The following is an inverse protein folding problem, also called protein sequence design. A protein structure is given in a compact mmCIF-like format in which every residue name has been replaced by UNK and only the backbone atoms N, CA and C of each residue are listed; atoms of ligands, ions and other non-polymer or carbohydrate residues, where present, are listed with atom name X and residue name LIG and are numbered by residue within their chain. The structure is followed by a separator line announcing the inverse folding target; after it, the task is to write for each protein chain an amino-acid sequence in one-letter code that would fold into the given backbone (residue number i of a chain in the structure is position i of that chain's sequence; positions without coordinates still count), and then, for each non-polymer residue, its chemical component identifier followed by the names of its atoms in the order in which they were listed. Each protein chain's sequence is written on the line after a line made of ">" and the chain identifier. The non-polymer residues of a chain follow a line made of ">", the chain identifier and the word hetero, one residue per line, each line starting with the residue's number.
data_IF_155315073040
#
_entry.id   IF_155315073040
#
_cell.length_a   1.000
_cell.length_b   1.000
_cell.length_c   1.000
_cell.angle_alpha   90.00
_cell.angle_beta   90.00
_cell.angle_gamma   90.00
#
_symmetry.space_group_name_H-M   'P 1'
#
loop_
_entity.id
_entity.type
_entity.pdbx_description
1 polymer ?
#
# COMPACT_ATOMS: atom_id res chain seq x y z
N UNK A 1 19.45 -30.72 -21.86
CA UNK A 1 18.20 -29.34 -21.82
C UNK A 1 17.07 -30.69 -21.16
N UNK A 2 15.97 -31.32 -21.11
CA UNK A 2 15.02 -31.87 -20.11
C UNK A 2 15.60 -32.11 -18.71
N UNK A 3 16.65 -32.47 -18.63
CA UNK A 3 16.66 -32.23 -17.39
C UNK A 3 16.89 -31.30 -16.16
N UNK A 4 16.97 -30.30 -17.03
CA UNK A 4 17.61 -28.92 -16.08
C UNK A 4 16.57 -28.26 -15.73
N UNK A 5 15.56 -28.23 -16.86
CA UNK A 5 13.67 -27.57 -17.28
C UNK A 5 13.00 -28.40 -15.90
N UNK A 6 12.97 -29.67 -15.77
CA UNK A 6 12.32 -30.37 -14.71
C UNK A 6 12.99 -30.07 -13.26
N UNK A 7 14.48 -29.78 -13.00
CA UNK A 7 14.86 -29.52 -11.77
C UNK A 7 14.41 -27.88 -11.35
N UNK A 8 14.48 -27.43 -12.79
CA UNK A 8 14.08 -25.39 -12.42
C UNK A 8 12.85 -25.39 -12.22
N UNK A 9 11.56 -26.46 -13.04
CA UNK A 9 10.26 -26.46 -12.03
C UNK A 9 9.87 -26.91 -10.81
N UNK A 10 10.61 -28.20 -10.52
CA UNK A 10 10.57 -28.60 -8.74
C UNK A 10 11.21 -27.53 -8.19
N UNK A 11 12.20 -26.80 -8.11
CA UNK A 11 12.87 -25.67 -7.53
C UNK A 11 11.73 -24.76 -7.23
N UNK A 12 11.57 -24.36 -8.21
CA UNK A 12 10.49 -23.26 -8.23
C UNK A 12 9.19 -23.55 -7.69
N UNK A 13 8.44 -24.39 -7.80
CA UNK A 13 7.04 -25.28 -6.81
C UNK A 13 7.34 -25.17 -5.62
N UNK A 14 8.83 -25.22 -5.05
CA UNK A 14 9.03 -25.44 -3.89
C UNK A 14 9.25 -24.00 -3.33
N UNK A 15 9.61 -22.91 -3.91
CA UNK A 15 9.97 -21.88 -3.25
C UNK A 15 8.79 -20.82 -3.05
N UNK A 16 7.64 -20.80 -3.53
CA UNK A 16 6.36 -20.29 -3.64
C UNK A 16 5.35 -20.90 -2.43
N UNK A 17 5.40 -21.69 -2.44
CA UNK A 17 4.58 -22.14 -1.02
C UNK A 17 5.84 -21.70 0.29
N UNK A 18 6.96 -22.19 0.36
CA UNK A 18 7.67 -21.43 1.17
C UNK A 18 7.56 -20.14 1.70
N UNK A 19 7.39 -19.06 0.11
CA UNK A 19 7.36 -18.04 0.61
C UNK A 19 5.78 -17.55 1.11
N UNK A 20 5.28 -17.82 0.74
CA UNK A 20 3.61 -17.70 1.30
C UNK A 20 3.57 -18.45 2.76
N UNK A 21 4.52 -19.29 2.98
CA UNK A 21 4.16 -19.56 4.72
C UNK A 21 5.18 -18.38 5.52
N UNK A 22 6.46 -18.10 4.65
CA UNK A 22 7.06 -17.10 5.39
C UNK A 22 6.44 -15.79 5.49
N UNK A 23 5.40 -15.31 4.03
CA UNK A 23 4.85 -14.03 4.76
C UNK A 23 3.68 -14.21 5.36
N UNK A 24 2.67 -15.30 5.66
CA UNK A 24 1.95 -15.58 6.59
C UNK A 24 2.38 -15.16 8.57
N UNK A 25 3.53 -15.75 8.32
CA UNK A 25 4.49 -15.15 9.54
C UNK A 25 5.14 -13.77 9.68
N UNK A 26 4.48 -13.26 8.91
CA UNK A 26 5.45 -11.47 8.68
C UNK A 26 6.61 -11.58 8.49
N UNK A 27 7.32 -12.57 7.81
CA UNK A 27 9.04 -12.72 6.91
C UNK A 27 9.06 -11.77 5.82
N UNK A 28 9.75 -10.72 5.98
CA UNK A 28 10.20 -9.86 5.06
C UNK A 28 10.58 -10.49 4.11
N UNK A 29 11.47 -11.54 4.06
CA UNK A 29 12.31 -12.23 3.16
C UNK A 29 10.96 -13.31 2.18
N UNK A 30 9.44 -13.46 2.32
CA UNK A 30 9.19 -13.76 1.75
C UNK A 30 8.39 -13.50 0.72
N UNK A 31 8.40 -12.33 0.43
CA UNK A 31 8.38 -11.32 -0.73
C UNK A 31 9.45 -11.88 -1.79
N UNK A 32 10.49 -11.53 -1.21
CA UNK A 32 11.92 -12.40 -2.16
C UNK A 32 11.94 -14.07 -3.17
N UNK A 33 11.46 -15.11 -1.87
CA UNK A 33 11.18 -16.14 -2.16
C UNK A 33 9.96 -16.33 -3.61
N UNK A 34 9.11 -16.12 -3.08
CA UNK A 34 7.67 -16.04 -4.17
C UNK A 34 8.23 -15.24 -5.11
N UNK A 35 8.78 -14.24 -5.25
CA UNK A 35 9.69 -13.32 -6.39
C UNK A 35 10.43 -14.48 -6.92
N UNK A 36 11.05 -14.98 -6.38
CA UNK A 36 11.78 -15.97 -7.26
C UNK A 36 11.90 -17.12 -7.99
N UNK A 37 10.44 -18.35 -7.03
CA UNK A 37 9.79 -19.06 -7.50
C UNK A 37 8.66 -18.43 -8.68
N UNK A 38 8.40 -17.39 -8.70
CA UNK A 38 7.19 -16.60 -10.34
C UNK A 38 8.62 -16.82 -11.27
N UNK A 39 9.77 -16.44 -10.99
CA UNK A 39 10.67 -16.17 -12.09
C UNK A 39 11.27 -17.52 -12.80
N UNK A 40 11.08 -18.44 -11.73
CA UNK A 40 11.79 -19.92 -12.47
C UNK A 40 10.58 -20.36 -13.07
N UNK A 41 9.10 -20.23 -12.76
CA UNK A 41 8.07 -20.61 -13.76
C UNK A 41 8.27 -19.71 -15.02
N UNK A 42 7.89 -18.79 -14.85
CA UNK A 42 8.28 -18.33 -16.13
C UNK A 42 9.43 -18.45 -17.04
N UNK A 43 10.35 -18.37 -16.58
CA UNK A 43 11.65 -18.70 -17.58
C UNK A 43 11.03 -20.63 -17.80
N UNK A 44 10.90 -21.33 -17.39
CA UNK A 44 10.35 -22.70 -17.32
C UNK A 44 9.32 -22.91 -18.70
N UNK A 45 8.24 -22.00 -18.53
CA UNK A 45 7.48 -21.89 -19.29
C UNK A 45 7.40 -21.26 -20.88
N UNK A 46 8.56 -19.81 -20.79
CA UNK A 46 9.35 -19.26 -21.81
C UNK A 46 9.71 -20.49 -23.07
N UNK A 47 11.02 -21.00 -22.02
CA UNK A 47 11.32 -22.39 -22.58
C UNK A 47 10.95 -23.29 -23.69
N UNK A 48 9.63 -24.01 -22.79
CA UNK A 48 8.47 -24.74 -22.85
C UNK A 48 8.09 -24.54 -24.57
N UNK A 49 7.83 -23.14 -24.35
CA UNK A 49 6.66 -22.68 -25.44
C UNK A 49 7.73 -22.77 -26.60
N UNK A 50 8.59 -21.98 -26.13
CA UNK A 50 9.90 -22.08 -27.88
C UNK A 50 10.18 -23.12 -27.94
N UNK A 51 10.42 -24.29 -27.30
CA UNK A 51 10.53 -25.69 -27.67
C UNK A 51 9.34 -26.53 -28.49
N UNK A 52 8.07 -26.08 -28.33
CA UNK A 52 6.44 -26.80 -28.82
C UNK A 52 6.34 -25.91 -30.06
N UNK A 53 6.62 -24.79 -30.51
CA UNK A 53 6.93 -23.82 -31.20
C UNK A 53 7.80 -24.21 -32.47
N UNK A 54 9.17 -24.28 -31.71
CA UNK A 54 10.37 -25.09 -32.87
C UNK A 54 9.63 -26.18 -33.19
N UNK A 55 9.15 -27.72 -32.73
CA UNK A 55 8.81 -29.09 -32.89
C UNK A 55 7.54 -29.03 -33.82
N UNK A 56 6.46 -28.09 -34.47
CA UNK A 56 5.09 -27.98 -34.94
C UNK A 56 4.64 -27.14 -36.19
N UNK A 57 4.76 -28.43 -37.02
CA UNK A 57 4.12 -27.09 -37.98
C UNK A 57 2.78 -26.27 -38.25
N UNK A 58 2.26 -26.74 -37.17
CA UNK A 58 0.86 -25.65 -36.44
C UNK A 58 0.91 -25.17 -35.33
N UNK A 59 0.38 -23.38 -35.22
CA UNK A 59 0.33 -23.59 -34.19
C UNK A 59 -1.32 -24.45 -32.97
N UNK A 60 -0.72 -24.86 -32.52
CA UNK A 60 -1.82 -25.84 -31.95
C UNK A 60 -2.74 -24.88 -30.30
N UNK A 61 -3.83 -25.40 -29.76
CA UNK A 61 -4.44 -25.04 -28.70
C UNK A 61 -3.43 -24.90 -27.60
N UNK A 62 -2.29 -25.70 -27.23
CA UNK A 62 -1.35 -26.00 -25.91
C UNK A 62 -0.40 -24.68 -25.94
N UNK A 63 0.05 -24.48 -27.61
CA UNK A 63 0.92 -23.02 -27.29
C UNK A 63 -0.19 -21.99 -27.07
N UNK A 64 -1.26 -21.99 -27.32
CA UNK A 64 -1.93 -20.97 -26.75
C UNK A 64 -1.77 -20.73 -25.06
N UNK A 65 -2.44 -21.62 -24.76
CA UNK A 65 -2.68 -22.02 -23.00
C UNK A 65 -1.48 -21.85 -22.74
N UNK A 66 -0.17 -22.12 -23.43
CA UNK A 66 1.08 -22.11 -22.45
C UNK A 66 1.46 -20.67 -22.49
N UNK A 67 1.40 -19.87 -23.69
CA UNK A 67 1.35 -18.26 -23.80
C UNK A 67 0.56 -17.75 -22.73
N UNK A 68 -0.55 -17.85 -22.36
CA UNK A 68 -1.62 -17.66 -21.34
C UNK A 68 -0.85 -17.51 -20.18
N UNK A 69 -0.63 -18.78 -19.90
CA UNK A 69 0.11 -19.00 -18.52
C UNK A 69 1.31 -18.41 -18.39
N UNK A 70 2.48 -18.16 -18.97
CA UNK A 70 3.20 -17.03 -19.06
C UNK A 70 3.30 -16.09 -18.66
N UNK A 71 1.74 -15.53 -19.44
CA UNK A 71 1.44 -14.30 -19.43
C UNK A 71 1.13 -13.54 -18.03
N UNK A 72 0.02 -14.51 -17.52
CA UNK A 72 -0.38 -14.92 -16.00
C UNK A 72 0.67 -14.61 -15.15
N UNK A 73 1.66 -15.65 -15.33
CA UNK A 73 3.08 -14.92 -14.09
C UNK A 73 3.39 -14.06 -14.43
N UNK A 74 3.18 -13.85 -15.30
CA UNK A 74 4.05 -12.00 -15.36
C UNK A 74 3.18 -11.02 -14.38
N UNK A 75 2.00 -10.96 -14.28
CA UNK A 75 0.70 -10.63 -13.89
C UNK A 75 0.92 -10.93 -12.21
N UNK A 76 0.96 -11.78 -12.25
CA UNK A 76 0.98 -12.58 -10.63
C UNK A 76 2.34 -12.08 -10.12
N UNK A 77 3.35 -11.63 -10.74
CA UNK A 77 4.81 -11.52 -10.64
C UNK A 77 4.78 -10.16 -9.99
N UNK A 78 4.10 -8.99 -10.99
CA UNK A 78 4.12 -7.52 -10.78
C UNK A 78 3.09 -7.61 -10.11
N UNK A 79 1.75 -8.13 -9.85
CA UNK A 79 1.05 -7.74 -8.84
C UNK A 79 1.22 -8.46 -7.11
N UNK A 80 2.26 -9.67 -7.18
CA UNK A 80 2.43 -9.65 -5.33
C UNK A 80 3.44 -9.65 -4.92
N UNK A 81 4.68 -9.12 -5.48
CA UNK A 81 5.53 -8.72 -4.91
C UNK A 81 5.32 -7.84 -3.53
N UNK A 82 4.01 -6.73 -3.68
CA UNK A 82 4.12 -5.59 -2.99
C UNK A 82 2.79 -5.77 -2.03
N UNK A 83 0.90 -6.32 -2.32
CA UNK A 83 0.51 -6.65 -1.94
C UNK A 83 0.01 -7.34 -0.58
N UNK A 84 -0.68 -7.41 0.70
CA UNK A 84 -0.73 -8.69 1.43
C UNK A 84 -1.88 -9.30 1.35
N UNK A 85 -2.10 -10.61 1.49
CA UNK A 85 -3.05 -11.19 1.71
C UNK A 85 -4.20 -10.97 2.11
N UNK A 86 -4.42 -9.97 2.30
CA UNK A 86 -5.84 -9.40 3.73
C UNK A 86 -6.11 -8.11 2.59
N UNK A 87 -5.52 -8.06 1.35
CA UNK A 87 -5.63 -6.69 1.19
C UNK A 87 -6.59 -6.75 -0.14
N UNK A 88 -7.26 -8.05 -0.92
CA UNK A 88 -7.95 -8.62 -1.70
C UNK A 88 -8.28 -10.09 -1.64
N UNK A 89 -9.43 -10.35 -1.53
CA UNK A 89 -10.15 -11.81 -1.85
C UNK A 89 -9.72 -12.71 -2.82
N UNK A 90 -9.70 -11.61 -3.68
CA UNK A 90 -8.97 -11.98 -5.44
C UNK A 90 -7.80 -12.94 -5.14
N UNK A 91 -6.95 -12.19 -4.03
CA UNK A 91 -5.35 -12.94 -3.46
C UNK A 91 -5.69 -14.33 -3.12
N UNK A 92 -7.02 -15.28 -2.55
CA UNK A 92 -7.04 -16.25 -2.66
C UNK A 92 -7.39 -17.35 -3.68
N UNK A 93 -8.06 -16.92 -4.64
CA UNK A 93 -8.20 -17.42 -6.05
C UNK A 93 -6.75 -17.50 -6.60
N UNK A 94 -5.51 -17.33 -6.41
CA UNK A 94 -3.94 -17.38 -6.24
C UNK A 94 -3.43 -18.54 -6.13
N UNK A 95 -3.62 -19.00 -5.13
CA UNK A 95 -3.10 -20.70 -4.45
C UNK A 95 -3.73 -21.84 -5.06
N UNK A 96 -5.16 -21.26 -5.32
CA UNK A 96 -6.17 -22.51 -6.47
C UNK A 96 -5.75 -22.24 -7.82
N UNK A 97 -5.29 -21.27 -8.52
CA UNK A 97 -4.68 -21.36 -9.89
C UNK A 97 -3.93 -22.23 -9.60
N UNK A 98 -2.61 -21.89 -9.04
CA UNK A 98 -1.25 -22.12 -9.23
C UNK A 98 -1.60 -24.09 -8.73
N UNK A 99 -2.49 -24.28 -8.18
CA UNK A 99 -2.58 -25.91 -7.83
C UNK A 99 -3.35 -25.88 -9.32
N UNK A 100 -4.35 -25.65 -9.85
CA UNK A 100 -4.99 -26.06 -10.98
C UNK A 100 -3.70 -26.02 -12.16
N UNK A 101 -3.21 -25.23 -12.36
CA UNK A 101 -1.79 -25.13 -13.17
C UNK A 101 -1.16 -26.01 -13.41
N UNK A 102 -0.67 -26.36 -12.22
CA UNK A 102 0.41 -27.63 -11.60
C UNK A 102 -0.72 -28.72 -12.04
N UNK A 103 -1.61 -28.84 -11.44
CA UNK A 103 -2.40 -30.35 -12.06
C UNK A 103 -2.89 -30.70 -13.37
N UNK A 104 -2.98 -29.38 -14.37
CA UNK A 104 -2.84 -29.17 -15.87
C UNK A 104 -1.67 -29.73 -16.50
N UNK A 105 -0.53 -29.46 -15.66
CA UNK A 105 0.64 -30.10 -16.00
C UNK A 105 1.24 -30.81 -15.71
N UNK A 106 0.96 -32.15 -14.26
CA UNK A 106 1.24 -33.24 -14.23
C UNK A 106 0.19 -34.23 -15.27
N UNK A 107 -1.10 -33.91 -15.53
CA UNK A 107 -1.69 -34.87 -16.19
C UNK A 107 -1.75 -34.55 -18.15
N UNK A 108 -0.87 -33.59 -18.36
CA UNK A 108 -0.81 -33.61 -19.64
C UNK A 108 0.18 -34.95 -20.56
N UNK A 109 0.55 -35.63 -19.61
CA UNK A 109 1.91 -36.73 -20.58
C UNK A 109 1.17 -37.38 -21.31
N UNK A 110 -0.46 -37.96 -21.72
CA UNK A 110 -1.21 -38.78 -21.96
C UNK A 110 -2.34 -37.72 -23.17
N UNK A 111 -1.84 -37.68 -24.51
CA UNK A 111 -2.61 -37.74 -25.90
C UNK A 111 -3.77 -37.02 -25.83
N UNK A 112 -4.36 -36.15 -26.85
CA UNK A 112 -5.22 -35.82 -27.70
C UNK A 112 -5.84 -35.03 -27.20
N UNK A 113 -6.65 -33.88 -28.57
CA UNK A 113 -7.15 -32.63 -28.26
C UNK A 113 -8.17 -32.72 -27.53
N UNK A 114 -8.46 -32.89 -26.33
CA UNK A 114 -9.93 -32.51 -25.56
C UNK A 114 -9.60 -31.49 -24.48
N UNK A 115 -10.62 -30.34 -24.82
CA UNK A 115 -10.77 -29.64 -23.61
C UNK A 115 -10.89 -29.94 -22.24
N UNK A 116 -9.98 -29.90 -21.37
CA UNK A 116 -10.21 -30.78 -20.15
C UNK A 116 -10.84 -29.80 -19.63
N UNK A 117 -11.72 -30.13 -18.10
CA UNK A 117 -12.44 -29.45 -17.08
C UNK A 117 -11.27 -28.36 -16.92
N UNK A 118 -9.91 -28.47 -16.81
CA UNK A 118 -8.80 -28.18 -15.98
C UNK A 118 -8.91 -26.55 -16.96
N UNK A 119 -8.74 -27.16 -18.07
CA UNK A 119 -8.34 -25.78 -19.49
C UNK A 119 -9.52 -24.93 -19.13
N UNK A 120 -10.66 -25.08 -19.00
CA UNK A 120 -11.97 -24.36 -19.08
C UNK A 120 -11.93 -23.47 -17.40
N UNK A 121 -11.56 -24.17 -16.40
CA UNK A 121 -11.33 -23.72 -15.33
C UNK A 121 -10.29 -22.38 -15.53
N UNK A 122 -9.03 -22.61 -16.30
CA UNK A 122 -8.19 -21.68 -16.27
C UNK A 122 -8.63 -20.75 -16.90
N UNK A 123 -9.48 -20.89 -18.17
CA UNK A 123 -9.71 -19.20 -18.62
C UNK A 123 -10.82 -18.69 -17.81
N UNK A 124 -11.58 -19.74 -16.94
CA UNK A 124 -12.39 -18.54 -16.26
C UNK A 124 -12.00 -18.10 -15.36
N UNK A 125 -10.31 -18.53 -14.91
CA UNK A 125 -9.30 -17.99 -13.86
C UNK A 125 -8.63 -16.72 -14.22
N UNK A 126 -8.89 -16.26 -15.74
CA UNK A 126 -8.09 -15.81 -16.37
C UNK A 126 -8.92 -14.31 -16.19
N UNK A 127 -10.54 -14.41 -16.53
CA UNK A 127 -10.88 -13.47 -16.90
C UNK A 127 -10.78 -12.43 -15.37
N UNK A 128 -11.36 -12.68 -14.00
CA UNK A 128 -10.96 -11.51 -12.85
C UNK A 128 -9.53 -11.02 -13.09
N UNK A 129 -8.98 -11.77 -13.35
CA UNK A 129 -7.22 -11.76 -13.60
C UNK A 129 -6.92 -10.52 -14.28
N UNK A 130 -7.53 -10.21 -15.41
CA UNK A 130 -7.29 -9.30 -16.89
C UNK A 130 -8.77 -8.27 -16.83
N UNK A 131 -9.68 -8.85 -16.91
CA UNK A 131 -11.08 -7.98 -16.88
C UNK A 131 -11.57 -7.11 -15.63
N UNK A 132 -10.75 -7.40 -14.97
CA UNK A 132 -10.99 -6.28 -13.68
C UNK A 132 -9.95 -5.59 -13.37
N UNK A 133 -9.87 -4.14 -14.17
CA UNK A 133 -9.02 -3.05 -13.19
C UNK A 133 -9.69 -2.48 -12.20
N UNK A 134 -8.78 -2.83 -11.31
CA UNK A 134 -9.16 -2.62 -9.71
C UNK A 134 -9.00 -1.16 -10.26
N UNK A 135 -9.89 -0.19 -10.54
CA UNK A 135 -9.72 1.16 -10.57
C UNK A 135 -9.91 2.22 -9.27
N UNK A 136 -10.67 1.36 -8.24
CA UNK A 136 -10.25 1.41 -7.03
C UNK A 136 -8.99 0.94 -6.27
N UNK A 137 -7.98 1.67 -5.96
CA UNK A 137 -7.01 1.48 -5.17
C UNK A 137 -7.80 0.75 -3.87
N UNK A 138 -6.51 0.09 -3.45
CA UNK A 138 -6.96 -0.29 -2.35
C UNK A 138 -7.75 0.54 -1.33
N UNK A 139 -9.13 -0.28 -0.27
CA UNK A 139 -9.55 0.52 0.70
C UNK A 139 -8.14 1.40 1.62
N UNK A 140 -7.29 1.19 1.24
CA UNK A 140 -6.04 1.80 2.14
C UNK A 140 -5.39 2.76 1.38
N UNK A 141 -5.95 3.17 -0.14
CA UNK A 141 -5.30 4.80 -0.76
C UNK A 141 -5.87 5.69 0.15
N UNK A 142 -5.04 6.39 1.16
CA UNK A 142 -4.47 7.51 1.82
C UNK A 142 -4.73 8.35 0.08
N UNK A 143 -5.85 9.28 0.08
CA UNK A 143 -6.17 10.05 -1.30
C UNK A 143 -4.71 11.17 -1.26
N UNK A 144 -4.48 11.00 -2.52
CA UNK A 144 -2.83 11.95 -2.55
C UNK A 144 -2.75 13.16 -2.12
N UNK A 145 -4.21 13.60 -2.06
CA UNK A 145 -4.96 15.33 -1.27
C UNK A 145 -4.72 14.84 0.06
N UNK A 146 -4.34 13.84 1.05
CA UNK A 146 -4.39 13.58 2.34
C UNK A 146 -3.27 13.50 2.66
N UNK A 147 -1.99 13.93 1.90
CA UNK A 147 -0.77 13.87 2.21
C UNK A 147 -0.39 15.48 2.07
N UNK A 148 -1.70 16.12 1.53
CA UNK A 148 -1.45 17.63 1.33
C UNK A 148 -2.46 18.61 1.93
N UNK A 149 -1.96 18.23 3.52
CA UNK A 149 -2.11 18.87 4.61
C UNK A 149 -2.02 20.26 4.40
N UNK A 150 -1.01 20.89 2.90
CA UNK A 150 -1.02 22.10 2.74
C UNK A 150 -1.40 22.93 1.23
N UNK A 151 -2.53 21.60 1.07
CA UNK A 151 -2.72 21.96 -0.53
C UNK A 151 -4.55 21.95 -0.57
N UNK A 152 -5.14 22.18 0.58
CA UNK A 152 -6.34 22.75 0.15
C UNK A 152 -6.09 24.18 -0.27
N UNK A 153 -7.39 24.51 -1.35
CA UNK A 153 -6.73 25.63 -2.21
C UNK A 153 -6.73 27.02 -1.50
N UNK A 154 -7.22 26.33 -0.58
CA UNK A 154 -6.62 27.50 0.56
C UNK A 154 -5.97 27.32 1.66
N UNK A 155 -4.84 27.19 1.45
CA UNK A 155 -3.44 26.60 1.93
C UNK A 155 -3.79 27.84 3.64
N UNK A 156 -4.45 26.49 4.70
CA UNK A 156 -4.74 27.31 6.14
C UNK A 156 -2.77 27.23 6.22
N UNK A 157 -2.23 28.26 6.10
CA UNK A 157 -1.26 28.71 6.77
C UNK A 157 -1.04 27.70 8.33
N UNK A 158 -0.31 26.44 8.52
CA UNK A 158 -0.34 26.16 9.65
C UNK A 158 1.30 26.70 10.04
N UNK A 159 0.82 27.72 10.93
CA UNK A 159 1.89 28.20 11.66
C UNK A 159 2.24 27.04 12.96
N UNK A 160 3.53 26.08 12.48
CA UNK A 160 4.47 25.99 13.47
C UNK A 160 4.91 26.87 14.36
N UNK A 161 4.50 27.00 16.01
CA UNK A 161 4.75 27.55 16.80
C UNK A 161 6.15 27.54 17.42
N UNK A 162 6.80 26.72 16.71
CA UNK A 162 8.28 26.57 16.90
C UNK A 162 9.35 27.19 16.14
N UNK A 163 9.80 28.10 16.56
CA UNK A 163 11.09 28.88 15.82
C UNK A 163 12.34 27.90 16.08
N UNK A 164 13.48 28.45 15.45
CA UNK A 164 14.82 27.79 15.40
C UNK A 164 15.77 29.03 16.55
N UNK A 165 16.43 28.33 17.21
CA UNK A 165 17.47 28.97 18.04
C UNK A 165 18.87 29.48 17.13
N UNK A 166 19.25 27.44 16.36
CA UNK A 166 20.33 27.94 15.78
C UNK A 166 19.84 28.23 14.33
N UNK A 167 20.77 29.58 13.71
CA UNK A 167 20.75 29.78 12.19
C UNK A 167 20.77 28.45 11.74
N UNK A 168 21.87 27.54 12.10
CA UNK A 168 22.35 26.25 11.13
C UNK A 168 21.15 25.06 11.13
N UNK A 169 20.44 25.30 12.70
CA UNK A 169 19.40 24.51 12.35
C UNK A 169 18.31 24.83 11.47
N UNK A 170 17.74 25.81 11.54
CA UNK A 170 16.98 26.86 10.09
C UNK A 170 17.20 26.33 8.93
N UNK A 171 18.56 26.80 8.98
CA UNK A 171 19.22 26.59 7.28
C UNK A 171 18.55 25.09 7.07
N UNK A 172 19.41 23.99 7.71
CA UNK A 172 19.30 22.58 7.43
C UNK A 172 17.68 22.51 7.51
N UNK A 173 16.45 22.80 8.67
CA UNK A 173 15.28 22.36 8.28
C UNK A 173 14.78 22.94 6.78
N UNK A 174 14.89 24.20 6.68
CA UNK A 174 14.38 24.78 5.48
C UNK A 174 15.01 23.91 4.07
N UNK A 175 16.37 23.91 4.19
CA UNK A 175 16.66 22.40 3.25
C UNK A 175 15.84 21.32 3.41
N UNK A 176 15.69 20.87 4.39
CA UNK A 176 15.65 19.53 4.44
C UNK A 176 13.43 19.52 3.39
N UNK A 177 12.74 20.65 4.36
CA UNK A 177 11.35 21.09 3.49
C UNK A 177 11.53 21.22 1.91
N UNK A 178 12.32 21.74 1.33
CA UNK A 178 12.43 21.55 0.40
C UNK A 178 12.64 20.75 -0.66
N UNK A 179 13.23 19.86 -0.22
CA UNK A 179 13.53 18.49 -0.68
C UNK A 179 12.34 17.12 -0.38
N UNK A 180 11.66 17.67 0.88
CA UNK A 180 10.56 16.94 0.96
C UNK A 180 9.37 17.57 -0.16
N UNK A 181 9.43 18.78 -0.24
CA UNK A 181 8.04 19.09 -1.49
C UNK A 181 8.70 18.79 -2.77
N UNK A 182 10.08 18.46 -3.13
CA UNK A 182 10.24 17.68 -4.41
C UNK A 182 10.30 15.96 -3.84
N UNK A 183 9.63 16.07 -2.85
CA UNK A 183 9.33 13.81 -3.08
C UNK A 183 10.96 13.45 -2.52
N UNK A 184 11.79 13.66 -2.06
CA UNK A 184 13.71 14.05 -1.82
C UNK A 184 13.46 13.38 -0.51
N UNK A 185 12.47 12.20 0.03
CA UNK A 185 12.51 12.18 1.29
C UNK A 185 13.77 11.39 1.85
N UNK A 186 14.03 10.89 1.34
CA UNK A 186 15.58 9.99 2.14
C UNK A 186 17.08 11.24 2.52
N UNK A 187 16.78 12.11 1.46
CA UNK A 187 17.29 13.17 1.82
C UNK A 187 17.11 14.32 2.56
N UNK A 188 15.94 14.53 2.58
CA UNK A 188 15.55 15.42 3.98
C UNK A 188 15.75 14.43 5.22
N UNK A 189 15.43 13.51 5.24
CA UNK A 189 15.92 12.70 6.72
C UNK A 189 16.77 13.13 7.19
N UNK A 190 17.96 12.39 6.45
CA UNK A 190 19.51 12.83 6.76
C UNK A 190 19.70 14.44 7.21
N UNK A 191 19.18 15.31 6.43
CA UNK A 191 19.31 17.08 7.07
C UNK A 191 18.29 16.81 8.28
N UNK A 192 17.35 16.62 8.64
CA UNK A 192 16.24 16.56 9.71
C UNK A 192 17.15 16.29 11.43
N UNK A 193 17.71 14.88 10.73
CA UNK A 193 18.35 14.30 11.75
C UNK A 193 20.21 15.34 12.29
N UNK A 194 20.46 15.47 10.96
CA UNK A 194 21.62 16.76 11.20
C UNK A 194 20.85 17.78 12.43
N UNK A 195 19.67 18.25 11.80
CA UNK A 195 19.30 19.54 12.61
C UNK A 195 18.73 19.11 13.79
N UNK A 196 18.32 18.22 13.77
CA UNK A 196 18.00 17.13 15.58
C UNK A 196 19.27 17.18 16.30
N UNK A 197 20.48 17.08 15.77
CA UNK A 197 21.95 16.87 16.73
C UNK A 197 22.22 18.65 17.27
N UNK A 198 21.57 19.40 16.84
CA UNK A 198 22.27 20.77 16.71
C UNK A 198 21.17 21.71 18.14
N UNK A 199 19.56 20.92 17.79
CA UNK A 199 18.37 21.47 18.54
C UNK A 199 17.76 20.09 18.78
N UNK A 200 18.14 19.76 19.91
CA UNK A 200 17.51 18.17 20.20
C UNK A 200 15.96 18.38 21.01
N UNK A 201 15.95 20.05 21.48
CA UNK A 201 14.42 20.17 21.81
C UNK A 201 13.43 20.65 21.10
N UNK A 202 13.83 20.92 19.23
CA UNK A 202 12.59 21.22 19.04
C UNK A 202 11.46 20.24 18.22
N UNK A 203 10.38 20.50 19.01
CA UNK A 203 9.07 19.26 18.31
C UNK A 203 9.17 19.83 17.13
N UNK A 204 9.09 20.83 16.27
CA UNK A 204 8.91 20.70 14.51
C UNK A 204 9.64 19.89 13.98
N UNK A 205 11.45 19.71 14.33
CA UNK A 205 12.52 18.94 13.65
C UNK A 205 11.49 17.48 13.82
N UNK A 206 11.14 16.73 14.96
CA UNK A 206 10.61 15.93 14.92
C UNK A 206 9.45 15.22 14.27
N UNK A 207 8.45 16.14 14.58
CA UNK A 207 7.40 16.07 13.87
C UNK A 207 7.44 16.48 11.98
N UNK A 208 8.56 17.42 11.38
CA UNK A 208 8.55 17.20 9.98
C UNK A 208 9.54 15.84 10.03
N UNK A 209 10.27 15.37 10.07
CA UNK A 209 10.92 14.20 10.20
C UNK A 209 9.75 12.77 10.65
N UNK A 210 8.81 12.83 11.12
CA UNK A 210 8.09 11.75 11.25
C UNK A 210 7.22 11.81 10.12
N UNK A 211 7.03 13.11 9.35
CA UNK A 211 5.90 13.17 7.73
C UNK A 211 6.88 12.30 7.38
N UNK A 212 8.36 12.71 6.86
CA UNK A 212 9.61 12.11 6.00
C UNK A 212 9.62 10.28 6.04
N UNK A 213 9.50 10.19 7.47
CA UNK A 213 9.75 8.54 7.72
C UNK A 213 7.98 7.76 7.40
N UNK A 214 7.32 8.74 7.68
CA UNK A 214 5.91 8.30 7.33
C UNK A 214 5.57 8.48 5.61
N UNK A 215 6.15 9.06 4.93
CA UNK A 215 5.89 8.64 3.29
C UNK A 215 7.02 8.35 2.28
N UNK A 216 8.15 7.57 3.08
CA UNK A 216 9.50 6.25 3.01
C UNK A 216 8.62 4.99 3.24
N UNK A 217 7.43 4.72 4.32
CA UNK A 217 6.51 3.86 5.00
C UNK A 217 7.45 3.34 6.01
N UNK A 218 8.09 3.89 6.56
CA UNK A 218 8.88 3.93 7.59
C UNK A 218 8.13 4.23 8.98
N UNK A 219 7.00 3.49 9.12
CA UNK A 219 5.59 3.60 9.95
C UNK A 219 6.10 3.79 11.59
N UNK A 220 7.32 2.80 11.81
CA UNK A 220 7.63 2.22 13.11
C UNK A 220 8.29 3.49 13.82
N UNK A 221 9.39 3.92 12.81
CA UNK A 221 10.13 5.33 13.06
C UNK A 221 9.68 6.29 13.01
N UNK A 222 8.51 6.49 12.42
CA UNK A 222 7.78 7.69 12.15
C UNK A 222 7.21 7.82 13.36
N UNK A 223 6.43 6.48 14.29
CA UNK A 223 5.75 6.68 15.50
C UNK A 223 6.85 7.00 16.25
N UNK A 224 7.76 6.39 16.61
CA UNK A 224 9.40 6.67 17.83
C UNK A 224 9.52 8.05 17.61
N UNK A 225 9.18 8.75 16.36
CA UNK A 225 9.54 10.36 16.18
C UNK A 225 8.97 11.54 16.61
N UNK A 226 7.42 10.96 16.03
CA UNK A 226 6.66 11.74 16.27
C UNK A 226 6.02 11.34 18.46
N UNK A 227 6.47 10.70 18.64
CA UNK A 227 6.15 10.31 20.13
C UNK A 227 7.16 11.47 20.99
N UNK A 228 7.98 11.34 20.29
CA UNK A 228 9.13 12.34 20.88
C UNK A 228 8.63 13.93 20.75
N UNK A 229 8.16 14.18 19.73
CA UNK A 229 7.44 15.83 19.91
C UNK A 229 6.50 15.87 20.72
N UNK A 230 5.73 14.93 20.87
CA UNK A 230 4.26 14.90 22.02
C UNK A 230 5.09 14.84 23.34
N UNK A 231 5.92 14.52 23.74
CA UNK A 231 6.84 14.29 24.61
C UNK A 231 7.38 15.62 25.54
N UNK A 232 7.95 16.74 23.99
CA UNK A 232 8.33 17.55 24.53
C UNK A 232 7.32 18.83 24.14
N UNK A 233 6.42 18.69 23.61
CA UNK A 233 4.96 19.69 24.03
C UNK A 233 3.58 18.50 23.14
N UNK A 234 3.30 18.50 24.39
CA UNK A 234 1.88 17.57 24.24
C UNK A 234 0.88 18.43 24.03
N UNK A 235 0.90 19.11 24.13
CA UNK A 235 0.05 20.64 23.86
C UNK A 235 -0.60 21.14 22.20
N UNK A 236 0.18 20.53 21.32
CA UNK A 236 0.12 20.81 19.94
C UNK A 236 -0.83 19.24 19.50
N UNK A 237 -2.28 20.21 19.13
CA UNK A 237 -3.29 19.24 18.18
C UNK A 237 -2.22 18.31 16.70
N UNK A 238 -1.66 18.95 16.62
CA UNK A 238 -1.30 18.80 14.98
C UNK A 238 -0.31 17.19 15.57
N UNK A 239 0.22 17.48 16.42
CA UNK A 239 1.32 16.18 16.44
C UNK A 239 0.20 15.01 16.53
N UNK A 240 -0.44 14.95 17.62
CA UNK A 240 -1.63 13.62 17.68
C UNK A 240 -2.33 13.50 16.49
N UNK A 241 -2.65 14.44 15.69
CA UNK A 241 -3.35 14.36 14.47
C UNK A 241 -2.33 14.00 13.59
N UNK A 242 -1.25 13.94 13.05
CA UNK A 242 -0.11 13.04 12.27
C UNK A 242 0.20 11.95 13.07
N UNK A 243 0.20 11.54 14.47
CA UNK A 243 0.47 10.12 14.76
C UNK A 243 -0.82 9.43 14.50
N UNK A 244 -2.08 9.79 14.58
CA UNK A 244 -3.24 8.98 13.90
C UNK A 244 -3.44 9.12 12.56
N UNK A 245 -2.72 9.55 11.61
CA UNK A 245 -2.49 9.21 10.57
C UNK A 245 -2.18 7.89 9.91
N UNK A 246 -0.63 7.93 10.91
CA UNK A 246 0.37 6.63 11.20
C UNK A 246 -0.27 6.09 11.62
N UNK A 247 -0.61 5.43 12.84
CA UNK A 247 -1.44 4.47 13.26
C UNK A 247 -3.06 4.20 12.63
N UNK A 248 -3.53 5.42 11.42
CA UNK A 248 -4.64 4.43 10.30
C UNK A 248 -3.57 3.96 9.51
N UNK A 249 -2.62 4.38 8.68
CA UNK A 249 -1.25 3.72 7.72
C UNK A 249 -1.66 2.25 8.00
N UNK A 250 -1.20 2.26 9.42
CA UNK A 250 -0.91 0.96 10.24
C UNK A 250 -2.09 -0.25 10.59
N UNK A 251 -3.42 0.58 10.11
CA UNK A 251 -4.66 0.18 10.30
C UNK A 251 -5.05 -0.44 11.85
N UNK A 252 -4.10 0.05 12.60
CA UNK A 252 -4.44 0.40 13.83
C UNK A 252 -5.43 1.80 14.31
N UNK A 253 -7.07 1.49 13.90
CA UNK A 253 -8.42 2.11 13.64
C UNK A 253 -8.81 2.64 14.99
N UNK A 254 -8.75 1.81 15.91
CA UNK A 254 -9.03 2.34 17.46
C UNK A 254 -7.81 3.42 18.00
N UNK A 255 -6.79 3.19 17.70
CA UNK A 255 -5.01 4.34 18.18
C UNK A 255 -5.43 5.42 17.34
N UNK A 256 -5.82 5.16 15.90
CA UNK A 256 -5.97 6.68 15.07
C UNK A 256 -7.22 7.72 15.62
N UNK A 257 -8.13 6.85 16.08
CA UNK A 257 -9.46 7.65 16.22
C UNK A 257 -8.95 8.17 17.91
N UNK A 258 -8.15 7.36 18.84
CA UNK A 258 -8.18 8.19 20.07
C UNK A 258 -7.24 9.35 19.71
N UNK A 259 -6.25 9.16 19.05
CA UNK A 259 -4.96 10.51 18.91
C UNK A 259 -5.97 11.72 17.54
N UNK A 260 -6.92 11.23 16.81
CA UNK A 260 -7.91 12.62 16.34
C UNK A 260 -8.62 13.09 17.28
N UNK A 261 -9.00 12.43 18.34
CA UNK A 261 -10.07 12.76 19.18
C UNK A 261 -8.97 13.39 19.97
N UNK A 262 -7.93 13.05 20.57
CA UNK A 262 -7.06 14.00 21.31
C UNK A 262 -6.68 15.18 20.83
N UNK A 263 -6.43 15.51 19.06
CA UNK A 263 -6.18 16.48 18.85
C UNK A 263 -7.53 17.32 18.70
N UNK A 264 -8.96 16.94 18.50
CA UNK A 264 -9.59 17.81 18.81
C UNK A 264 -10.15 18.71 20.05
N UNK A 265 -9.93 17.29 21.50
CA UNK A 265 -10.25 18.32 22.30
C UNK A 265 -8.94 19.15 22.51
N UNK A 266 -7.46 19.13 22.32
CA UNK A 266 -6.78 20.43 22.28
C UNK A 266 -6.87 21.61 21.64
N UNK A 267 -7.45 20.72 20.44
CA UNK A 267 -7.80 22.39 18.99
C UNK A 267 -9.19 22.03 18.68
N UNK A 268 -10.11 22.03 18.81
CA UNK A 268 -11.57 22.02 18.03
C UNK A 268 -11.88 22.75 16.86
N UNK A 269 -11.48 24.08 16.82
CA UNK A 269 -11.38 24.50 15.68
C UNK A 269 -10.88 24.13 14.18
N UNK A 270 -10.04 23.25 14.09
CA UNK A 270 -9.27 22.83 12.49
C UNK A 270 -9.93 21.43 12.09
N UNK A 271 -10.82 21.82 11.01
CA UNK A 271 -11.64 21.12 9.71
C UNK A 271 -10.72 19.77 9.81
N UNK A 272 -9.66 19.92 9.42
CA UNK A 272 -9.35 18.65 9.28
C UNK A 272 -8.79 17.39 10.24
N UNK A 273 -8.79 17.97 11.33
CA UNK A 273 -9.09 16.49 12.33
C UNK A 273 -10.26 15.65 12.27
N UNK A 274 -11.27 16.48 12.26
CA UNK A 274 -12.78 16.11 11.83
C UNK A 274 -12.86 15.49 10.11
N UNK A 275 -12.33 15.76 9.49
CA UNK A 275 -12.37 15.12 7.97
C UNK A 275 -11.44 13.59 8.08
N UNK A 276 -10.55 13.65 8.70
CA UNK A 276 -9.71 12.63 9.54
C UNK A 276 -10.56 11.57 10.23
N UNK A 277 -10.97 12.05 11.46
CA UNK A 277 -11.76 10.79 12.02
C UNK A 277 -13.02 10.80 11.11
N UNK A 278 -14.04 11.61 10.50
CA UNK A 278 -15.07 10.51 9.90
C UNK A 278 -14.82 9.84 8.62
N UNK A 279 -13.22 10.09 7.86
CA UNK A 279 -13.41 9.00 7.19
C UNK A 279 -12.74 7.50 7.33
N UNK A 280 -11.86 7.58 9.17
CA UNK A 280 -11.95 6.50 9.75
C UNK A 280 -13.32 5.82 10.36
N UNK A 281 -14.35 6.47 10.99
CA UNK A 281 -15.85 6.28 11.28
C UNK A 281 -16.31 5.14 10.08
N UNK A 282 -16.55 6.33 9.00
CA UNK A 282 -16.85 6.16 7.78
C UNK A 282 -16.61 4.35 7.31
N UNK A 283 -15.03 3.83 7.28
CA UNK A 283 -14.68 2.47 7.25
C UNK A 283 -14.65 1.80 8.06
N UNK A 284 -14.64 2.01 8.92
CA UNK A 284 -15.72 1.59 10.37
C UNK A 284 -16.55 0.78 10.34
N UNK A 285 -18.19 1.62 9.21
CA UNK A 285 -19.08 1.82 9.65
C UNK A 285 -19.80 2.09 10.10
N UNK A 286 -19.53 2.96 11.19
CA UNK A 286 -19.88 3.80 12.24
C UNK A 286 -20.11 5.47 11.66
N UNK A 287 -21.25 4.94 10.49
CA UNK A 287 -22.17 6.32 9.87
C UNK A 287 -22.27 7.27 10.34
N UNK A 288 -22.96 7.35 11.32
CA UNK A 288 -23.76 8.35 12.25
C UNK A 288 -22.55 9.30 12.71
N UNK A 289 -21.29 8.66 13.57
CA UNK A 289 -20.31 9.57 13.51
C UNK A 289 -19.34 9.88 12.49
N UNK A 290 -19.66 9.54 11.54
CA UNK A 290 -18.48 9.53 10.11
C UNK A 290 -19.63 11.33 10.09
N UNK A 291 -20.59 10.88 9.82
CA UNK A 291 -21.89 12.01 9.33
C UNK A 291 -21.63 13.54 10.29
N UNK A 292 -21.78 13.05 11.90
CA UNK A 292 -21.18 14.18 12.52
C UNK A 292 -20.43 15.07 12.59
N UNK A 293 -19.34 14.23 12.56
CA UNK A 293 -17.94 14.64 12.01
C UNK A 293 -17.35 15.49 10.63
N UNK A 294 -18.12 15.27 9.68
CA UNK A 294 -18.81 15.79 8.64
C UNK A 294 -18.93 17.41 8.92
N UNK A 295 -20.10 17.35 8.83
CA UNK A 295 -21.02 18.36 9.61
C UNK A 295 -20.15 19.07 10.07
N UNK A 296 -19.09 18.57 11.12
CA UNK A 296 -18.45 19.67 12.04
C UNK A 296 -17.51 20.28 11.17
N UNK A 297 -16.93 19.59 10.18
CA UNK A 297 -15.54 20.37 9.34
C UNK A 297 -16.45 20.85 8.58
N UNK A 298 -17.75 20.83 8.20
CA UNK A 298 -18.23 21.80 7.01
C UNK A 298 -18.83 23.16 7.98
N UNK A 299 -19.13 23.20 9.20
CA UNK A 299 -19.59 24.47 9.94
C UNK A 299 -17.81 25.09 10.43
N UNK A 300 -16.77 23.96 10.25
CA UNK A 300 -15.59 24.68 10.11
C UNK A 300 -14.74 25.69 8.67
N UNK A 301 -15.74 25.58 7.70
CA UNK A 301 -15.28 25.93 6.34
C UNK A 301 -14.77 24.94 5.18
N UNK A 302 -14.93 23.38 5.75
CA UNK A 302 -14.75 22.21 4.74
C UNK A 302 -15.64 22.73 3.12
N UNK A 303 -15.28 23.06 2.21
CA UNK A 303 -16.04 22.35 1.06
C UNK A 303 -15.76 21.17 0.27
N UNK A 304 -16.74 20.54 0.51
CA UNK A 304 -17.05 18.90 0.45
C UNK A 304 -16.89 18.78 -1.16
N UNK A 305 -17.47 19.58 -1.68
CA UNK A 305 -17.65 19.31 -3.47
C UNK A 305 -16.08 18.88 -4.11
N UNK A 306 -14.94 19.16 -3.28
CA UNK A 306 -13.17 18.58 -3.93
C UNK A 306 -13.20 17.16 -4.08
N UNK A 307 -13.68 16.43 -3.02
CA UNK A 307 -13.38 15.04 -2.38
C UNK A 307 -14.26 14.14 -1.91
N UNK A 308 -14.17 13.05 -3.50
CA UNK A 308 -15.04 12.00 -3.61
C UNK A 308 -15.48 11.04 -2.39
N UNK A 309 -14.56 10.94 -1.98
CA UNK A 309 -14.92 10.05 -0.08
C UNK A 309 -15.82 10.73 0.42
N UNK A 310 -15.45 12.09 0.75
CA UNK A 310 -16.75 12.90 1.37
C UNK A 310 -17.93 12.95 1.21
N UNK A 311 -18.01 13.06 -0.15
CA UNK A 311 -19.17 13.21 -1.41
C UNK A 311 -20.30 12.11 -0.60
N UNK A 312 -18.90 10.73 -0.77
CA UNK A 312 -20.07 9.41 -0.68
C UNK A 312 -20.46 9.57 1.53
N UNK A 313 -19.79 10.06 1.75
CA UNK A 313 -20.12 9.25 3.27
C UNK A 313 -21.56 10.56 3.60
N UNK A 314 -21.31 11.79 2.80
CA UNK A 314 -22.58 13.01 2.90
C UNK A 314 -23.94 11.99 2.09
N UNK A 315 -23.79 11.64 1.00
CA UNK A 315 -24.75 10.79 0.16
C UNK A 315 -25.25 9.68 1.39
N UNK A 316 -24.81 9.03 2.36
CA UNK A 316 -24.88 8.27 3.06
C UNK A 316 -25.27 8.82 4.40
N UNK A 317 -25.43 10.14 4.68
CA UNK A 317 -25.95 10.66 6.00
C UNK A 317 -27.30 11.58 5.19
N UNK A 318 -27.37 11.26 4.31
CA UNK A 318 -29.04 11.46 3.80
C UNK A 318 -30.08 10.28 3.48
N UNK A 319 -29.77 9.09 3.46
CA UNK A 319 -30.44 8.12 3.68
C UNK A 319 -30.97 7.43 4.88
#
# INVERSE_FOLDING_TARGET
>A
MYRFEIKLLYFSMALIPLGIIMRMNDKIAGGFFIGLGLIGLFIYFVAKTIKDYLNLKSINLNIIQLILVVLMTVVLFSKYLFLRFSDYIGLLIIPLFIIVSIIYLLKEKSKNINITITSIFYLLLTIPLFAFEFHKSPRQYIPKEWYNRYDVRKGVPIDIPYGFHFKETEELSIKAFELRKTKQYYEAIQLYRQAIKIEPNNPRLFFDLSDCYARVNNLESAISTIDTAIQIDSKYAAFYNNRGLIYYKLKENKKAINDYLKAIEIDSTQMTFYCNIALVYYYEEEFNKACEAIKKAESLGLEVDNYEEFERIKNRCSE
#
